data_IF_299579718824
#
_entry.id   IF_299579718824
#
_cell.length_a   1.000
_cell.length_b   1.000
_cell.length_c   1.000
_cell.angle_alpha   90.00
_cell.angle_beta   90.00
_cell.angle_gamma   90.00
#
_symmetry.space_group_name_H-M   'P 1'
#
loop_
_entity.id
_entity.type
_entity.pdbx_description
1 polymer ?
#
# COMPACT_ATOMS: atom_id res chain seq x y z
N UNK A 1 -20.14 49.38 -28.96
CA UNK A 1 -21.93 49.39 -27.85
C UNK A 1 -21.56 50.72 -26.91
N UNK A 2 -20.57 50.32 -26.48
CA UNK A 2 -19.50 51.20 -25.17
C UNK A 2 -19.88 53.10 -25.53
N UNK A 3 -19.32 53.18 -26.59
CA UNK A 3 -18.85 54.84 -27.12
C UNK A 3 -20.42 55.64 -27.02
N UNK A 4 -21.32 54.24 -27.50
CA UNK A 4 -22.77 55.17 -27.87
C UNK A 4 -23.65 55.36 -27.12
N UNK A 5 -23.40 54.28 -26.01
CA UNK A 5 -24.54 54.20 -24.59
C UNK A 5 -23.81 53.02 -23.68
N UNK A 6 -23.29 52.79 -22.48
CA UNK A 6 -22.35 52.23 -21.66
C UNK A 6 -23.76 50.98 -21.10
N UNK A 7 -24.54 51.96 -20.64
CA UNK A 7 -25.91 51.30 -19.64
C UNK A 7 -26.49 49.78 -20.71
N UNK A 8 -27.04 50.51 -21.60
CA UNK A 8 -27.38 49.50 -23.11
C UNK A 8 -26.33 48.79 -23.00
N UNK A 9 -25.40 48.39 -23.47
CA UNK A 9 -24.05 47.92 -23.78
C UNK A 9 -24.06 46.89 -22.50
N UNK A 10 -24.30 47.64 -21.00
CA UNK A 10 -23.89 46.25 -19.81
C UNK A 10 -25.32 45.21 -19.70
N UNK A 11 -26.36 46.16 -20.19
CA UNK A 11 -27.93 45.41 -20.13
C UNK A 11 -27.77 43.98 -21.20
N UNK A 12 -27.14 44.70 -22.09
CA UNK A 12 -26.84 43.39 -23.67
C UNK A 12 -26.27 42.25 -23.04
N UNK A 13 -24.69 42.88 -22.71
CA UNK A 13 -23.95 41.72 -22.31
C UNK A 13 -23.99 40.97 -20.83
N UNK A 14 -25.07 41.60 -20.12
CA UNK A 14 -25.71 40.50 -19.50
C UNK A 14 -26.82 39.85 -19.70
N UNK A 15 -27.94 40.39 -20.80
CA UNK A 15 -28.34 39.38 -21.62
C UNK A 15 -28.05 38.36 -22.24
N UNK A 16 -26.99 38.58 -22.83
CA UNK A 16 -26.14 37.56 -23.97
C UNK A 16 -25.35 36.55 -23.21
N UNK A 17 -24.88 37.22 -21.78
CA UNK A 17 -24.36 36.29 -20.89
C UNK A 17 -25.26 35.54 -20.14
N UNK A 18 -26.59 35.55 -20.08
CA UNK A 18 -27.59 34.75 -19.34
C UNK A 18 -27.87 33.60 -20.58
N UNK A 19 -28.47 34.13 -21.61
CA UNK A 19 -28.71 33.18 -22.92
C UNK A 19 -27.67 32.36 -23.16
N UNK A 20 -26.09 32.86 -23.03
CA UNK A 20 -24.98 31.51 -23.08
C UNK A 20 -25.13 31.00 -22.11
N UNK A 21 -25.45 31.33 -20.89
CA UNK A 21 -25.68 30.28 -19.53
C UNK A 21 -26.56 29.28 -19.72
N UNK A 22 -27.49 30.12 -20.29
CA UNK A 22 -28.73 29.46 -20.39
C UNK A 22 -28.65 28.20 -21.23
N UNK A 23 -28.14 28.42 -22.47
CA UNK A 23 -27.92 27.35 -23.66
C UNK A 23 -26.66 26.56 -23.30
N UNK A 24 -26.14 27.16 -22.44
CA UNK A 24 -25.05 26.09 -21.77
C UNK A 24 -25.34 24.92 -20.79
N UNK A 25 -26.41 25.80 -20.38
CA UNK A 25 -26.68 24.85 -18.94
C UNK A 25 -27.93 24.05 -20.19
N UNK A 26 -28.97 24.19 -20.66
CA UNK A 26 -29.97 23.34 -21.70
C UNK A 26 -29.31 22.81 -22.69
N UNK A 27 -28.42 23.29 -23.53
CA UNK A 27 -28.17 22.73 -24.94
C UNK A 27 -27.07 21.30 -24.60
N UNK A 28 -26.56 21.56 -23.95
CA UNK A 28 -25.82 20.36 -22.98
C UNK A 28 -26.95 18.95 -22.60
N UNK A 29 -28.14 19.41 -22.58
CA UNK A 29 -29.16 17.91 -22.76
C UNK A 29 -29.21 17.26 -23.41
N UNK A 30 -28.25 17.40 -24.68
CA UNK A 30 -28.62 16.42 -25.73
C UNK A 30 -28.80 14.89 -25.75
N UNK A 31 -27.79 14.61 -25.11
CA UNK A 31 -27.36 13.52 -25.82
C UNK A 31 -27.38 12.13 -24.95
N UNK A 32 -27.54 12.66 -23.38
CA UNK A 32 -27.31 11.42 -22.16
C UNK A 32 -27.84 12.06 -20.82
N UNK A 33 -29.35 12.21 -20.79
CA UNK A 33 -29.98 13.07 -19.91
C UNK A 33 -29.89 14.22 -19.28
N UNK A 34 -29.57 14.62 -18.36
CA UNK A 34 -30.03 16.00 -17.09
C UNK A 34 -28.54 16.45 -17.34
N UNK A 35 -28.74 17.97 -18.17
CA UNK A 35 -27.78 18.34 -18.85
C UNK A 35 -26.40 19.04 -17.83
N UNK A 36 -26.93 19.14 -16.64
CA UNK A 36 -25.45 19.25 -16.27
C UNK A 36 -24.41 17.97 -15.56
N UNK A 37 -25.50 17.14 -15.80
CA UNK A 37 -24.36 15.78 -15.41
C UNK A 37 -23.99 15.43 -16.97
N UNK A 38 -24.63 15.39 -17.92
CA UNK A 38 -24.04 15.17 -19.76
C UNK A 38 -22.93 16.39 -19.77
N UNK A 39 -23.07 17.67 -19.07
CA UNK A 39 -21.66 18.85 -19.32
C UNK A 39 -20.69 17.78 -17.87
N UNK A 40 -20.39 17.58 -16.78
CA UNK A 40 -19.80 16.52 -16.03
C UNK A 40 -18.89 15.43 -16.62
N UNK A 41 -20.00 14.60 -17.83
CA UNK A 41 -19.49 13.65 -18.00
C UNK A 41 -18.54 14.08 -19.03
N UNK A 42 -18.58 14.74 -20.03
CA UNK A 42 -17.96 15.60 -21.55
C UNK A 42 -16.77 16.48 -20.30
N UNK A 43 -16.69 16.85 -19.45
CA UNK A 43 -15.63 17.06 -18.67
C UNK A 43 -14.60 16.35 -18.41
N UNK A 44 -15.30 15.25 -17.60
CA UNK A 44 -14.36 14.22 -17.26
C UNK A 44 -13.93 13.53 -18.92
N UNK A 45 -14.65 12.91 -19.07
CA UNK A 45 -14.34 12.37 -20.79
C UNK A 45 -13.10 12.88 -21.53
N UNK A 46 -12.49 14.40 -21.83
CA UNK A 46 -12.05 15.01 -22.52
C UNK A 46 -10.92 15.05 -21.31
N UNK A 47 -11.09 15.17 -19.92
CA UNK A 47 -9.65 15.13 -19.01
C UNK A 47 -9.11 14.31 -19.44
N UNK A 48 -9.77 13.01 -18.93
CA UNK A 48 -9.22 11.60 -18.85
C UNK A 48 -8.14 10.92 -20.55
N UNK A 49 -8.87 11.83 -21.39
CA UNK A 49 -8.22 11.60 -23.27
C UNK A 49 -6.68 12.65 -23.08
N UNK A 50 -6.93 13.49 -22.45
CA UNK A 50 -5.68 14.50 -22.45
C UNK A 50 -4.55 14.00 -21.75
N UNK A 51 -5.07 13.19 -20.18
CA UNK A 51 -4.36 12.20 -19.77
C UNK A 51 -3.30 11.52 -19.84
N UNK A 52 -4.42 10.11 -21.04
CA UNK A 52 -4.10 9.46 -21.40
C UNK A 52 -2.86 10.07 -22.91
N UNK A 53 -2.55 11.32 -23.27
CA UNK A 53 -1.70 11.48 -24.56
C UNK A 53 0.05 11.56 -24.15
N UNK A 54 -0.02 11.57 -23.12
CA UNK A 54 1.86 12.01 -22.61
C UNK A 54 1.67 10.47 -21.44
N UNK A 55 3.13 9.72 -21.83
CA UNK A 55 3.70 9.05 -20.68
C UNK A 55 3.93 9.99 -19.41
N UNK A 56 3.40 9.30 -17.91
CA UNK A 56 3.61 10.00 -16.71
C UNK A 56 5.13 9.73 -16.41
N UNK A 57 6.14 10.79 -16.10
CA UNK A 57 7.51 10.91 -16.11
C UNK A 57 7.76 10.50 -14.74
N UNK A 58 8.14 9.43 -14.23
CA UNK A 58 9.07 9.09 -12.92
C UNK A 58 9.12 9.66 -11.56
N UNK A 59 9.43 10.78 -12.42
CA UNK A 59 9.89 12.37 -11.38
C UNK A 59 8.28 12.86 -10.63
N UNK A 60 6.96 12.78 -11.58
CA UNK A 60 5.45 13.18 -11.51
C UNK A 60 4.82 12.25 -11.09
N UNK A 61 5.27 11.38 -10.70
CA UNK A 61 4.18 9.86 -10.13
C UNK A 61 3.55 10.49 -8.67
N UNK A 62 2.24 10.21 -8.92
CA UNK A 62 1.45 10.27 -7.90
C UNK A 62 0.59 8.77 -7.67
N UNK A 63 0.72 8.62 -6.06
CA UNK A 63 -0.09 7.32 -5.76
C UNK A 63 -1.47 7.19 -5.90
N UNK A 64 -1.81 6.69 -6.49
CA UNK A 64 -3.59 6.38 -6.49
C UNK A 64 -3.87 4.65 -6.08
N UNK A 65 -3.91 4.94 -4.26
CA UNK A 65 -3.86 3.73 -3.99
C UNK A 65 -5.89 2.43 -4.16
N UNK A 66 -5.43 1.27 -4.55
CA UNK A 66 -6.00 0.52 -4.68
C UNK A 66 -6.32 0.06 -3.12
N UNK A 67 -7.15 -0.06 -2.33
CA UNK A 67 -7.38 -0.25 -1.12
C UNK A 67 -8.38 -1.38 -0.59
N UNK A 68 -7.71 -2.62 -0.36
CA UNK A 68 -8.51 -3.56 0.00
C UNK A 68 -9.49 -3.14 1.37
N UNK A 69 -10.44 -3.58 1.23
CA UNK A 69 -11.46 -3.34 2.68
C UNK A 69 -11.55 -4.51 3.56
N UNK A 70 -11.45 -5.71 2.77
CA UNK A 70 -11.96 -6.54 3.16
C UNK A 70 -11.01 -8.06 3.20
N UNK A 71 -9.74 -7.58 2.95
CA UNK A 71 -8.72 -8.79 2.51
C UNK A 71 -8.81 -9.98 3.29
N UNK A 72 -9.44 -9.99 4.51
CA UNK A 72 -8.74 -11.50 5.23
C UNK A 72 -10.34 -11.57 5.89
N UNK A 73 -10.29 -12.87 6.07
CA UNK A 73 -11.77 -13.40 6.98
C UNK A 73 -12.87 -12.32 6.87
N UNK A 74 -14.32 -12.55 7.51
CA UNK A 74 -15.41 -12.38 7.62
C UNK A 74 -15.13 -10.96 8.68
N UNK A 75 -15.38 -9.36 7.74
CA UNK A 75 -16.07 -8.56 9.10
C UNK A 75 -17.29 -8.60 9.34
N UNK A 76 -17.86 -8.25 10.79
CA UNK A 76 -19.45 -8.52 11.26
C UNK A 76 -20.53 -7.30 9.76
N UNK A 77 -21.03 -8.31 9.56
CA UNK A 77 -22.48 -7.58 8.52
C UNK A 77 -22.26 -5.93 8.00
N UNK A 78 -22.28 -5.15 9.69
CA UNK A 78 -22.56 -3.56 9.06
C UNK A 78 -20.89 -2.81 9.14
N UNK A 79 -19.97 -4.03 9.14
CA UNK A 79 -18.91 -2.79 9.08
C UNK A 79 -18.17 -3.11 7.19
N UNK A 80 -18.16 -2.21 6.71
CA UNK A 80 -17.88 -1.98 5.26
C UNK A 80 -16.19 -2.43 5.39
N UNK A 81 -15.42 -1.88 6.12
CA UNK A 81 -13.66 -2.06 6.12
C UNK A 81 -13.62 -1.30 7.09
N UNK A 82 -12.48 -1.86 7.34
CA UNK A 82 -11.83 -1.50 8.84
C UNK A 82 -11.89 -0.24 9.18
N UNK A 83 -12.45 0.63 10.40
CA UNK A 83 -12.48 1.94 10.50
C UNK A 83 -11.62 2.76 11.02
N UNK A 84 -10.54 2.87 10.05
CA UNK A 84 -8.91 3.50 10.02
C UNK A 84 -8.63 3.50 8.94
N UNK A 85 -9.13 2.50 7.85
CA UNK A 85 -8.70 2.68 6.76
C UNK A 85 -8.80 3.64 5.96
N UNK A 86 -9.70 4.18 5.78
CA UNK A 86 -9.46 5.79 4.75
C UNK A 86 -9.19 6.90 5.41
N UNK A 87 -8.50 6.92 6.63
CA UNK A 87 -7.77 8.07 7.44
C UNK A 87 -6.28 7.62 6.84
N UNK A 88 -6.28 6.22 6.61
CA UNK A 88 -4.99 6.02 6.40
C UNK A 88 -4.54 5.91 4.76
N UNK A 89 -5.70 5.76 3.80
CA UNK A 89 -5.31 5.76 2.74
C UNK A 89 -5.34 7.65 2.12
N UNK A 90 -5.84 8.53 3.25
CA UNK A 90 -5.69 9.46 3.33
C UNK A 90 -4.22 10.53 3.54
N UNK A 91 -3.46 9.30 4.14
CA UNK A 91 -2.47 10.01 4.25
C UNK A 91 -1.21 9.55 3.56
N UNK A 92 -1.73 8.36 2.42
CA UNK A 92 -1.01 8.77 1.38
C UNK A 92 -1.31 8.95 -0.21
N UNK A 93 -1.82 10.06 0.49
CA UNK A 93 -2.25 11.39 -0.60
C UNK A 93 -1.52 12.59 -0.39
N UNK A 94 -1.15 13.53 -1.16
CA UNK A 94 -1.02 14.51 -0.66
C UNK A 94 -1.90 15.39 -0.13
N UNK A 95 -1.81 16.02 0.71
CA UNK A 95 -2.67 16.86 1.42
C UNK A 95 -4.08 16.32 1.75
N UNK A 96 -3.81 14.74 1.37
CA UNK A 96 -5.30 14.00 1.41
C UNK A 96 -5.85 13.85 0.23
N UNK A 97 -5.88 14.99 -0.82
CA UNK A 97 -5.93 14.52 -2.41
C UNK A 97 -5.34 13.66 -3.29
N UNK A 98 -6.36 13.06 -4.04
CA UNK A 98 -6.30 12.48 -5.12
C UNK A 98 -7.18 11.31 -5.06
N UNK A 99 -7.12 10.48 -6.25
CA UNK A 99 -7.84 9.53 -6.27
C UNK A 99 -7.57 8.50 -5.40
N UNK A 100 -8.25 7.62 -4.77
CA UNK A 100 -8.00 6.10 -4.24
C UNK A 100 -9.29 5.36 -4.69
N UNK A 101 -8.98 4.23 -4.66
CA UNK A 101 -10.14 2.82 -5.02
C UNK A 101 -10.61 2.60 -3.84
N UNK A 102 -11.22 2.19 -2.98
CA UNK A 102 -11.46 0.63 -2.37
C UNK A 102 -12.63 -0.49 -2.60
N UNK A 103 -11.78 -1.28 -2.76
CA UNK A 103 -12.69 -2.47 -2.78
C UNK A 103 -12.57 -3.68 -1.76
N UNK A 104 -13.68 -4.17 -2.03
CA UNK A 104 -13.80 -5.26 -1.41
C UNK A 104 -14.70 -6.60 -2.57
N UNK A 105 -13.85 -8.01 -2.63
CA UNK A 105 -14.14 -8.90 -3.03
C UNK A 105 -15.21 -9.82 -2.15
N UNK A 106 -16.26 -10.33 -3.28
CA UNK A 106 -17.47 -10.93 -2.38
C UNK A 106 -17.08 -12.73 -3.09
N UNK A 107 -16.80 -13.56 -2.34
CA UNK A 107 -16.24 -14.76 -3.15
C UNK A 107 -17.58 -15.45 -3.03
N UNK A 108 -17.98 -15.83 -4.23
CA UNK A 108 -19.57 -16.85 -4.46
C UNK A 108 -19.61 -16.90 -6.24
N UNK A 109 -21.27 -17.24 -6.11
CA UNK A 109 -21.44 -17.07 -7.87
C UNK A 109 -21.86 -15.40 -7.93
N UNK A 110 -22.03 -14.55 -9.06
CA UNK A 110 -22.31 -13.51 -9.64
C UNK A 110 -23.51 -13.05 -9.92
N UNK A 111 -24.64 -14.56 -9.77
CA UNK A 111 -26.40 -14.53 -10.32
C UNK A 111 -26.75 -14.35 -8.88
N UNK A 112 -26.09 -14.77 -8.01
CA UNK A 112 -26.58 -14.84 -6.38
C UNK A 112 -26.36 -13.71 -5.91
N UNK A 113 -25.06 -13.30 -5.80
CA UNK A 113 -24.90 -12.33 -4.69
C UNK A 113 -24.86 -11.20 -5.56
N UNK A 114 -25.23 -10.39 -6.58
CA UNK A 114 -25.65 -9.05 -7.60
C UNK A 114 -26.12 -8.56 -6.96
N UNK A 115 -27.10 -8.34 -6.40
CA UNK A 115 -27.76 -7.46 -5.32
C UNK A 115 -27.14 -7.51 -3.86
N UNK A 116 -26.61 -8.09 -3.21
CA UNK A 116 -25.88 -7.48 -2.19
C UNK A 116 -24.51 -7.37 -2.12
N UNK A 117 -23.55 -6.99 -3.41
CA UNK A 117 -22.77 -6.69 -4.17
C UNK A 117 -22.97 -5.09 -4.38
N UNK A 118 -23.78 -4.21 -4.79
CA UNK A 118 -24.49 -3.67 -4.46
C UNK A 118 -24.96 -2.76 -3.41
N UNK A 119 -25.69 -3.38 -2.55
CA UNK A 119 -25.76 -2.80 -1.52
C UNK A 119 -24.45 -2.77 -0.67
N UNK A 120 -23.41 -3.59 -0.87
CA UNK A 120 -22.23 -3.32 0.02
C UNK A 120 -21.22 -2.44 -0.67
N UNK A 121 -21.56 -2.05 -1.95
CA UNK A 121 -20.91 -0.94 -2.60
C UNK A 121 -21.91 0.51 -2.49
N UNK A 122 -23.10 0.66 -1.69
CA UNK A 122 -23.94 1.52 -1.82
C UNK A 122 -23.31 2.09 0.16
N UNK A 123 -23.17 0.91 0.90
CA UNK A 123 -22.69 1.15 2.45
C UNK A 123 -21.31 1.72 2.28
N UNK A 124 -20.00 0.94 1.47
CA UNK A 124 -19.32 1.55 1.70
C UNK A 124 -18.68 2.70 0.99
N UNK A 125 -19.48 3.14 -0.33
CA UNK A 125 -19.70 4.81 -0.92
C UNK A 125 -20.09 5.03 -0.04
N UNK A 126 -20.82 5.17 1.02
CA UNK A 126 -21.65 6.20 2.28
C UNK A 126 -20.99 6.45 3.22
N UNK A 127 -19.79 5.27 3.69
CA UNK A 127 -18.52 5.35 4.43
C UNK A 127 -17.24 6.40 4.57
N UNK A 128 -16.72 5.79 2.97
CA UNK A 128 -15.92 6.55 2.32
C UNK A 128 -16.61 8.15 2.02
N UNK A 129 -17.81 8.53 1.84
CA UNK A 129 -18.31 10.18 2.03
C UNK A 129 -18.13 10.76 3.14
N UNK A 130 -18.84 9.82 4.26
CA UNK A 130 -19.12 10.41 5.84
C UNK A 130 -17.30 10.36 6.33
N UNK A 131 -16.15 9.78 5.80
CA UNK A 131 -15.17 10.04 6.43
C UNK A 131 -13.74 11.02 5.23
N UNK A 132 -14.66 11.97 4.65
CA UNK A 132 -14.29 12.79 3.66
C UNK A 132 -12.98 12.20 2.90
N UNK A 133 -12.70 11.04 2.83
CA UNK A 133 -11.91 10.52 1.99
C UNK A 133 -12.10 10.77 0.17
N UNK A 134 -12.01 11.27 -0.32
CA UNK A 134 -12.04 11.71 -2.07
C UNK A 134 -11.73 9.80 -2.67
N UNK A 135 -11.90 9.33 -2.93
CA UNK A 135 -12.20 7.91 -3.59
C UNK A 135 -13.34 7.40 -4.14
N UNK A 136 -13.50 6.32 -4.98
CA UNK A 136 -14.56 5.70 -5.33
C UNK A 136 -14.80 4.61 -4.37
N UNK A 137 -15.88 3.88 -4.26
CA UNK A 137 -16.17 2.37 -3.53
C UNK A 137 -16.32 1.24 -5.04
N UNK A 138 -15.49 0.20 -5.17
CA UNK A 138 -16.25 -0.66 -6.02
C UNK A 138 -16.40 -2.37 -5.34
N UNK A 139 -17.12 -3.08 -5.31
CA UNK A 139 -17.56 -4.39 -5.26
C UNK A 139 -17.12 -5.27 -6.30
N UNK A 140 -16.66 -6.57 -6.57
CA UNK A 140 -16.18 -7.20 -7.11
C UNK A 140 -17.06 -8.73 -6.73
N UNK A 141 -17.48 -9.49 -7.04
CA UNK A 141 -18.24 -10.64 -6.97
C UNK A 141 -17.09 -11.63 -7.87
N UNK A 142 -16.91 -12.78 -7.26
CA UNK A 142 -15.69 -13.70 -8.01
C UNK A 142 -15.58 -15.21 -7.11
N UNK A 143 -15.36 -16.16 -7.84
CA UNK A 143 -15.30 -17.66 -7.30
C UNK A 143 -14.46 -17.30 -6.23
N UNK A 144 -13.30 -16.74 -6.09
CA UNK A 144 -12.64 -16.49 -4.97
C UNK A 144 -11.51 -15.09 -4.70
N UNK A 145 -11.05 -14.86 -3.64
CA UNK A 145 -10.23 -13.80 -3.46
C UNK A 145 -9.29 -13.26 -5.08
N UNK A 146 -8.43 -14.74 -4.97
CA UNK A 146 -7.10 -14.77 -6.22
C UNK A 146 -7.69 -14.08 -7.53
N UNK A 147 -8.81 -14.64 -7.77
CA UNK A 147 -9.28 -14.68 -9.15
C UNK A 147 -10.43 -13.22 -9.16
N UNK A 148 -10.77 -12.99 -8.47
CA UNK A 148 -11.01 -11.53 -7.78
C UNK A 148 -10.06 -10.54 -7.93
N UNK A 149 -8.82 -10.92 -7.53
CA UNK A 149 -7.82 -9.35 -7.10
C UNK A 149 -6.91 -9.44 -8.87
N UNK A 150 -6.87 -10.76 -9.74
CA UNK A 150 -6.23 -10.74 -10.82
C UNK A 150 -7.17 -10.15 -11.58
N UNK A 151 -8.83 -10.06 -11.75
CA UNK A 151 -9.16 -9.47 -12.27
C UNK A 151 -9.47 -7.88 -12.00
N UNK A 152 -9.53 -7.48 -10.92
CA UNK A 152 -9.59 -6.30 -10.49
C UNK A 152 -7.66 -5.68 -10.81
N UNK A 153 -6.71 -6.35 -10.27
CA UNK A 153 -5.47 -5.59 -10.83
C UNK A 153 -4.99 -5.22 -12.24
N UNK A 154 -6.13 -5.97 -13.61
CA UNK A 154 -5.77 -5.77 -14.78
C UNK A 154 -6.76 -4.91 -15.05
N UNK A 155 -8.07 -4.84 -14.78
CA UNK A 155 -8.91 -4.05 -15.39
C UNK A 155 -9.42 -2.94 -14.91
N UNK A 156 -8.78 -2.68 -13.25
CA UNK A 156 -9.40 -1.58 -12.67
C UNK A 156 -9.08 -0.36 -12.88
N UNK A 157 -9.72 1.00 -13.02
CA UNK A 157 -9.44 2.04 -13.75
C UNK A 157 -9.73 2.64 -15.21
N UNK A 158 -9.65 3.82 -15.72
CA UNK A 158 -9.56 3.98 -16.77
C UNK A 158 -8.66 4.89 -17.30
N UNK A 159 -7.89 4.33 -18.96
CA UNK A 159 -7.00 5.12 -19.16
C UNK A 159 -5.89 4.94 -18.53
N UNK A 160 -5.08 6.66 -18.42
CA UNK A 160 -4.14 6.41 -17.19
C UNK A 160 -4.54 6.56 -16.37
N UNK A 161 -5.75 6.62 -15.46
CA UNK A 161 -6.40 6.66 -14.44
C UNK A 161 -6.25 5.32 -13.58
N UNK A 162 -5.34 4.53 -13.83
CA UNK A 162 -5.14 3.27 -13.21
C UNK A 162 -4.77 3.06 -11.62
N UNK A 163 -5.04 2.18 -10.84
CA UNK A 163 -4.44 2.26 -9.56
C UNK A 163 -3.16 1.71 -9.64
N UNK A 164 -2.48 2.50 -8.41
CA UNK A 164 -0.67 2.13 -8.89
C UNK A 164 -0.35 1.20 -7.90
N UNK A 165 -0.73 1.52 -6.71
CA UNK A 165 -0.28 0.64 -5.03
C UNK A 165 -1.23 -0.30 -5.35
N UNK A 166 -1.25 -1.49 -4.30
CA UNK A 166 -2.22 -2.05 -3.84
C UNK A 166 -2.02 -1.88 -2.45
N UNK A 167 -2.89 -1.25 -2.06
CA UNK A 167 -2.87 -1.22 -0.36
C UNK A 167 -3.70 -2.88 0.42
N UNK A 168 -3.01 -2.97 1.23
CA UNK A 168 -3.97 -4.18 2.54
C UNK A 168 -3.45 -4.28 3.48
N UNK A 169 -4.18 -4.53 4.36
CA UNK A 169 -3.85 -5.17 5.82
C UNK A 169 -2.16 -6.20 5.90
N UNK A 170 -2.14 -6.66 6.78
CA UNK A 170 -1.09 -7.62 7.02
C UNK A 170 -2.03 -8.48 7.85
N UNK A 171 -1.96 -10.13 7.00
CA UNK A 171 -3.47 -10.84 7.60
C UNK A 171 -3.38 -11.47 9.03
N UNK A 172 -3.40 -11.02 10.28
CA UNK A 172 -3.07 -11.46 11.57
C UNK A 172 -3.29 -12.60 12.06
N UNK A 173 -4.65 -12.92 11.47
CA UNK A 173 -5.28 -14.15 11.65
C UNK A 173 -4.58 -15.27 11.49
N UNK A 174 -3.59 -15.56 10.21
CA UNK A 174 -3.63 -16.60 8.99
C UNK A 174 -3.31 -17.57 9.56
N UNK A 175 -2.80 -18.02 11.20
CA UNK A 175 -2.24 -19.00 11.78
C UNK A 175 -4.27 -19.61 12.47
N UNK A 176 -5.27 -19.45 12.09
CA UNK A 176 -6.22 -19.80 12.52
C UNK A 176 -6.71 -21.31 11.68
N UNK A 177 -7.07 -21.91 12.15
CA UNK A 177 -7.70 -23.57 11.56
C UNK A 177 -8.42 -23.66 10.05
N UNK A 178 -9.47 -22.43 10.46
CA UNK A 178 -10.56 -22.10 9.44
C UNK A 178 -10.04 -21.56 8.31
N UNK A 179 -8.83 -20.77 8.40
CA UNK A 179 -8.15 -20.08 7.23
C UNK A 179 -6.87 -20.59 6.42
N UNK A 180 -6.72 -21.69 5.95
CA UNK A 180 -5.81 -22.11 5.63
C UNK A 180 -5.36 -21.98 4.18
N UNK A 181 -6.07 -20.89 3.70
CA UNK A 181 -6.03 -20.44 2.13
C UNK A 181 -5.44 -18.89 1.93
N UNK A 182 -5.62 -18.54 3.32
CA UNK A 182 -4.88 -17.00 3.43
C UNK A 182 -3.34 -17.11 2.86
N UNK A 183 -2.30 -18.07 3.06
CA UNK A 183 -0.99 -17.86 2.74
C UNK A 183 -0.48 -17.87 1.56
N UNK A 184 -1.56 -18.84 0.71
CA UNK A 184 -1.06 -18.70 -0.60
C UNK A 184 -1.60 -17.87 -1.20
N UNK A 185 -3.64 -17.48 -0.98
CA UNK A 185 -3.59 -15.63 -1.51
C UNK A 185 -2.61 -14.27 -1.25
N UNK A 186 -2.17 -14.42 -0.01
CA UNK A 186 -1.57 -13.59 -0.04
C UNK A 186 0.27 -13.71 -0.89
N UNK A 187 0.70 -14.63 -0.61
CA UNK A 187 1.69 -14.77 -1.71
C UNK A 187 1.34 -14.66 -3.22
N UNK A 188 0.31 -14.97 -3.33
CA UNK A 188 -0.07 -15.06 -4.77
C UNK A 188 -0.48 -13.74 -5.15
N UNK A 189 -1.38 -12.82 -4.51
CA UNK A 189 -1.50 -11.48 -4.63
C UNK A 189 0.09 -10.53 -4.76
N UNK A 190 0.61 -10.67 -3.96
CA UNK A 190 2.26 -9.80 -3.92
C UNK A 190 3.00 -10.63 -5.32
N UNK A 191 3.04 -11.86 -5.74
CA UNK A 191 3.13 -12.25 -6.78
C UNK A 191 2.64 -11.46 -8.05
N UNK A 192 1.31 -11.68 -7.89
CA UNK A 192 0.64 -11.06 -8.85
C UNK A 192 0.83 -9.47 -9.27
N UNK A 193 0.93 -9.01 -8.03
CA UNK A 193 1.16 -7.54 -8.42
C UNK A 193 2.78 -7.06 -8.77
N UNK A 194 3.89 -8.04 -8.34
CA UNK A 194 5.18 -8.03 -9.54
C UNK A 194 5.14 -7.99 -10.41
N UNK A 195 4.24 -8.80 -10.94
CA UNK A 195 3.79 -9.40 -12.37
C UNK A 195 2.84 -8.00 -13.35
N UNK A 196 2.43 -7.48 -12.54
CA UNK A 196 1.68 -6.39 -12.74
C UNK A 196 2.28 -4.87 -13.12
N UNK A 197 3.43 -5.18 -12.25
CA UNK A 197 4.59 -3.62 -12.20
C UNK A 197 3.69 -2.82 -11.45
N UNK A 198 3.01 -3.43 -10.45
CA UNK A 198 2.16 -2.60 -8.78
C UNK A 198 2.85 -2.74 -7.84
N UNK A 199 3.09 -1.38 -7.26
CA UNK A 199 3.47 -1.35 -5.75
C UNK A 199 2.43 -1.88 -4.74
N UNK A 200 3.24 -2.08 -3.76
CA UNK A 200 2.38 -2.76 -2.58
C UNK A 200 2.75 -2.53 -1.08
N UNK A 201 1.50 -2.12 -0.41
CA UNK A 201 1.99 -1.25 0.59
C UNK A 201 1.14 -2.26 1.99
N UNK A 202 1.65 -2.95 2.70
CA UNK A 202 1.01 -3.98 3.72
C UNK A 202 1.29 -2.81 4.73
N UNK A 203 -0.40 -3.50 5.51
CA UNK A 203 -0.40 -2.40 6.75
C UNK A 203 -0.92 -3.22 7.94
N UNK A 204 0.14 -3.29 8.93
CA UNK A 204 0.28 -4.27 10.36
C UNK A 204 -0.01 -2.93 11.40
N UNK A 205 -1.01 -3.18 12.22
CA UNK A 205 -1.29 -2.41 13.34
C UNK A 205 -2.11 -1.01 13.10
N UNK A 206 -3.00 -1.19 12.12
CA UNK A 206 -4.08 -0.45 11.86
C UNK A 206 -4.95 0.12 12.67
N UNK A 207 -5.12 -1.02 13.71
CA UNK A 207 -5.71 -0.88 15.24
C UNK A 207 -5.14 0.75 15.88
N UNK A 208 -3.63 0.81 16.02
CA UNK A 208 -3.34 1.63 16.52
C UNK A 208 -2.53 2.47 15.93
N UNK A 209 -3.18 3.27 14.58
CA UNK A 209 -2.94 4.04 13.79
C UNK A 209 -4.00 5.69 14.28
N UNK A 210 -2.84 6.60 14.04
CA UNK A 210 -3.72 7.24 14.81
C UNK A 210 -5.01 8.15 14.37
N UNK A 211 -5.93 8.40 14.77
CA UNK A 211 -7.27 9.39 14.70
C UNK A 211 -6.64 10.80 13.62
N UNK A 212 -7.34 11.05 13.40
CA UNK A 212 -7.58 12.41 12.48
C UNK A 212 -6.75 13.44 13.15
N UNK A 213 -7.02 13.83 14.49
CA UNK A 213 -6.80 15.07 15.84
C UNK A 213 -5.81 14.67 16.76
N UNK A 214 -5.47 13.10 16.85
CA UNK A 214 -4.41 12.61 17.41
C UNK A 214 -2.72 13.17 16.99
N UNK A 215 -2.06 13.81 16.89
CA UNK A 215 -0.88 13.88 17.37
C UNK A 215 0.18 13.07 17.27
N UNK A 216 1.05 13.04 16.58
CA UNK A 216 2.23 11.97 16.96
C UNK A 216 3.59 12.59 16.89
N UNK A 217 4.23 11.93 17.93
CA UNK A 217 5.42 12.57 18.11
C UNK A 217 7.01 11.72 18.27
N UNK A 218 7.86 11.93 17.77
CA UNK A 218 9.40 11.40 17.43
C UNK A 218 9.46 10.77 16.14
N UNK A 219 9.66 9.69 15.38
CA UNK A 219 10.55 9.36 14.34
C UNK A 219 9.84 8.59 13.51
N UNK A 220 9.68 8.89 12.35
CA UNK A 220 9.07 7.82 11.19
C UNK A 220 10.47 7.27 10.54
N UNK A 221 10.70 5.86 10.90
CA UNK A 221 12.22 5.05 10.59
C UNK A 221 11.83 4.20 9.42
N UNK A 222 12.63 4.51 8.49
CA UNK A 222 12.89 3.73 7.37
C UNK A 222 13.91 2.57 7.58
N UNK A 223 13.37 1.28 7.42
CA UNK A 223 14.80 0.43 7.31
C UNK A 223 14.58 -0.33 5.49
N UNK A 224 15.72 0.86 4.86
CA UNK A 224 15.66 0.43 3.40
C UNK A 224 17.44 -0.45 3.34
N UNK A 225 16.73 -1.54 2.64
CA UNK A 225 17.24 -2.37 1.94
C UNK A 225 17.29 -2.38 0.81
N UNK A 226 18.22 -1.62 0.17
CA UNK A 226 19.18 -1.74 -1.06
C UNK A 226 18.30 -1.75 -2.45
N UNK A 227 17.04 -2.02 -2.26
CA UNK A 227 15.67 -2.00 -3.73
C UNK A 227 14.58 -1.22 -2.98
N UNK A 228 13.66 -0.67 -3.97
CA UNK A 228 12.84 0.09 -3.55
C UNK A 228 12.44 0.83 -3.04
N UNK A 229 13.52 1.91 -2.33
CA UNK A 229 13.62 3.34 -1.37
C UNK A 229 12.98 4.01 -2.16
N UNK A 230 12.71 4.61 -3.20
CA UNK A 230 11.81 5.54 -3.96
C UNK A 230 10.41 5.80 -2.82
N UNK A 231 9.93 4.58 -2.98
CA UNK A 231 8.78 4.67 -2.54
C UNK A 231 8.51 4.88 -1.22
N UNK A 232 9.16 4.58 -0.29
CA UNK A 232 9.30 4.32 1.03
C UNK A 232 9.50 5.81 1.51
N UNK A 233 10.91 6.20 0.83
CA UNK A 233 10.77 8.30 0.92
C UNK A 233 10.02 9.08 0.11
N UNK A 234 8.87 8.59 -0.44
CA UNK A 234 7.78 9.25 -1.29
C UNK A 234 6.64 8.94 0.28
N UNK A 235 6.33 7.84 0.40
CA UNK A 235 5.44 7.54 1.47
C UNK A 235 5.66 8.64 2.84
N UNK A 236 6.90 8.45 2.92
CA UNK A 236 7.23 8.99 4.42
C UNK A 236 7.04 10.80 4.30
N UNK A 237 7.48 11.41 3.37
CA UNK A 237 7.22 12.73 3.38
C UNK A 237 6.02 13.03 2.88
N UNK A 238 4.83 12.03 2.32
CA UNK A 238 3.55 12.01 2.49
C UNK A 238 2.40 12.19 4.10
N UNK A 239 3.01 11.26 4.53
CA UNK A 239 2.81 11.36 6.18
C UNK A 239 3.04 12.91 6.37
N UNK A 240 4.19 13.00 6.36
CA UNK A 240 4.75 14.28 7.35
C UNK A 240 3.53 15.65 6.63
N UNK A 241 3.12 15.32 5.16
CA UNK A 241 2.47 16.38 4.79
C UNK A 241 0.95 16.26 5.81
N UNK A 242 0.85 15.61 7.00
CA UNK A 242 -0.39 15.71 7.27
C UNK A 242 -0.06 15.84 9.08
N UNK A 243 -1.05 16.71 9.81
CA UNK A 243 -0.90 17.38 10.91
C UNK A 243 -0.59 16.57 11.84
N UNK A 244 -1.34 14.98 11.90
CA UNK A 244 -0.99 14.00 12.49
C UNK A 244 0.53 13.33 12.55
N UNK A 245 1.55 14.05 11.58
CA UNK A 245 2.61 13.37 11.66
C UNK A 245 3.92 14.68 11.22
N UNK A 246 3.17 15.74 11.35
CA UNK A 246 4.03 16.77 10.73
C UNK A 246 5.36 17.22 11.25
N UNK A 247 5.39 16.97 12.79
CA UNK A 247 6.08 17.16 14.28
C UNK A 247 7.39 15.81 13.84
N UNK A 248 6.93 14.84 13.05
CA UNK A 248 7.51 13.49 13.20
C UNK A 248 9.22 13.50 12.46
N UNK A 249 10.24 13.47 13.19
CA UNK A 249 11.69 13.74 11.82
C UNK A 249 11.54 12.36 11.12
N UNK A 250 12.38 12.23 9.57
CA UNK A 250 12.57 11.07 9.38
C UNK A 250 13.94 10.22 9.63
N UNK A 251 14.20 9.45 9.61
CA UNK A 251 15.05 8.62 10.35
C UNK A 251 15.71 7.49 9.01
N UNK A 252 16.61 7.42 8.41
CA UNK A 252 17.03 6.07 7.39
C UNK A 252 18.09 5.42 7.77
N UNK A 253 17.78 4.18 8.09
CA UNK A 253 18.51 3.17 8.47
C UNK A 253 18.71 2.30 7.20
N UNK A 254 20.25 2.28 6.91
CA UNK A 254 21.27 1.39 6.01
C UNK A 254 21.54 0.53 6.64
N UNK A 255 21.15 -0.76 6.20
CA UNK A 255 21.73 -2.24 6.91
C UNK A 255 22.94 -2.39 5.99
N UNK A 256 23.78 -2.95 6.47
CA UNK A 256 25.44 -2.66 5.47
C UNK A 256 25.84 -4.20 6.13
N UNK A 257 26.69 -4.79 5.60
CA UNK A 257 27.48 -5.95 5.91
C UNK A 257 28.54 -5.36 6.84
N UNK A 258 29.34 -6.56 7.78
CA UNK A 258 30.31 -5.78 8.36
C UNK A 258 31.75 -5.51 7.59
N UNK A 259 31.79 -6.19 6.63
CA UNK A 259 32.62 -6.26 5.39
C UNK A 259 32.64 -4.83 4.78
N UNK A 260 31.53 -4.09 5.15
CA UNK A 260 31.38 -3.36 3.60
C UNK A 260 31.60 -1.72 3.97
N UNK A 261 32.15 -0.72 3.14
CA UNK A 261 32.20 0.42 3.50
C UNK A 261 30.99 0.85 4.17
N UNK A 262 30.84 0.96 5.47
CA UNK A 262 29.52 1.87 6.11
C UNK A 262 29.29 3.48 5.99
N UNK A 263 31.15 3.87 5.40
CA UNK A 263 31.09 5.65 5.62
C UNK A 263 30.72 5.99 4.05
N UNK A 264 31.13 5.19 3.27
CA UNK A 264 30.70 5.13 2.21
C UNK A 264 29.23 4.90 1.54
N UNK A 265 28.65 4.08 2.04
CA UNK A 265 27.13 4.18 2.12
C UNK A 265 26.70 4.95 2.87
N UNK A 266 27.00 5.51 3.93
CA UNK A 266 25.94 6.69 4.71
C UNK A 266 26.33 8.06 3.65
N UNK A 267 27.24 8.04 3.30
CA UNK A 267 27.93 9.79 2.61
C UNK A 267 26.85 9.63 1.25
N UNK A 268 26.82 8.22 0.40
CA UNK A 268 26.04 7.88 -0.73
C UNK A 268 24.77 8.41 -0.50
N UNK A 269 23.84 7.68 0.43
CA UNK A 269 22.80 8.03 0.85
C UNK A 269 22.13 9.48 1.22
N UNK A 270 23.07 10.16 1.59
CA UNK A 270 22.80 11.60 2.44
C UNK A 270 23.17 12.54 1.24
N UNK A 271 23.77 12.34 -0.07
CA UNK A 271 23.92 12.77 -1.05
C UNK A 271 22.68 12.49 -1.83
N UNK A 272 22.36 11.64 -2.09
CA UNK A 272 21.00 11.48 -2.36
C UNK A 272 19.67 11.85 -2.01
N UNK A 273 19.70 12.11 -0.52
CA UNK A 273 18.72 12.90 -0.29
C UNK A 273 18.93 13.84 -0.10
N UNK A 274 19.72 14.55 -0.46
CA UNK A 274 20.12 16.13 -0.56
C UNK A 274 19.58 16.37 -2.07
N UNK A 275 19.79 15.63 -3.06
CA UNK A 275 19.27 15.76 -4.30
C UNK A 275 18.11 15.94 -4.21
N UNK A 276 17.55 15.13 -3.33
CA UNK A 276 16.10 15.03 -3.41
C UNK A 276 15.52 15.91 -2.41
N UNK A 277 16.27 16.85 -1.72
CA UNK A 277 15.68 17.91 -0.91
C UNK A 277 15.12 17.44 0.50
N UNK A 278 15.31 16.30 0.82
CA UNK A 278 14.80 15.89 1.76
C UNK A 278 15.29 15.63 3.01
N UNK A 279 14.79 16.30 4.45
CA UNK A 279 15.31 16.40 5.62
C UNK A 279 15.05 15.16 6.55
N UNK A 280 16.21 14.01 5.96
CA UNK A 280 16.17 12.81 6.79
C UNK A 280 17.45 12.69 7.33
N UNK A 281 17.34 12.08 8.75
CA UNK A 281 19.07 11.73 9.31
C UNK A 281 19.34 9.99 8.61
N UNK A 282 20.46 10.02 8.45
CA UNK A 282 20.91 8.62 7.96
C UNK A 282 21.51 7.96 9.08
N UNK A 283 21.20 6.27 9.33
CA UNK A 283 21.80 5.92 10.60
C UNK A 283 22.83 4.75 9.56
N UNK A 284 23.71 4.44 9.33
CA UNK A 284 24.16 2.77 9.27
C UNK A 284 24.36 2.08 10.36
N UNK A 285 24.03 0.90 9.91
CA UNK A 285 23.91 -0.42 11.23
C UNK A 285 24.43 -1.50 10.49
N UNK A 286 25.82 -1.95 11.20
CA UNK A 286 26.37 -3.05 10.51
C UNK A 286 25.99 -4.46 11.13
N UNK A 287 25.39 -5.36 10.03
CA UNK A 287 24.74 -6.28 10.58
C UNK A 287 25.88 -7.67 10.03
N UNK A 288 26.38 -8.59 11.31
CA UNK A 288 26.99 -9.99 10.61
C UNK A 288 26.13 -10.43 9.77
N UNK A 289 27.29 -11.06 8.88
CA UNK A 289 26.59 -11.89 7.86
C UNK A 289 25.96 -13.15 8.56
N UNK A 290 24.94 -14.12 7.76
CA UNK A 290 25.01 -15.43 8.09
C UNK A 290 25.81 -16.26 8.10
N UNK A 291 26.42 -16.04 7.00
CA UNK A 291 28.00 -16.75 7.60
C UNK A 291 29.28 -16.85 8.33
N UNK A 292 29.25 -15.67 8.76
CA UNK A 292 29.90 -15.19 10.07
C UNK A 292 29.53 -15.83 11.35
N UNK A 293 28.42 -16.10 11.48
CA UNK A 293 27.80 -16.60 12.65
C UNK A 293 28.09 -18.69 12.68
N UNK A 294 27.89 -19.17 11.46
CA UNK A 294 28.96 -20.39 11.35
C UNK A 294 29.95 -20.63 12.06
N UNK A 295 30.95 -19.62 11.69
CA UNK A 295 32.38 -19.40 12.07
C UNK A 295 32.45 -18.83 13.40
N UNK A 296 31.37 -17.83 13.61
CA UNK A 296 32.06 -17.54 15.09
C UNK A 296 30.68 -18.07 15.99
N UNK A 297 31.44 -19.37 17.12
CA UNK A 297 30.74 -19.78 17.84
C UNK A 297 30.25 -18.99 19.53
N UNK A 298 28.87 -18.62 19.07
CA UNK A 298 27.76 -19.40 20.42
C UNK A 298 26.43 -18.00 20.41
N UNK A 299 25.60 -18.51 20.21
CA UNK A 299 24.57 -18.19 20.20
C UNK A 299 23.80 -17.36 21.08
N UNK A 300 23.74 -15.82 21.39
CA UNK A 300 22.91 -15.10 22.32
C UNK A 300 21.54 -16.45 22.25
N UNK A 301 21.10 -16.82 23.71
CA UNK A 301 19.97 -17.63 23.65
C UNK A 301 18.42 -17.07 23.19
N UNK A 302 18.36 -15.33 23.63
CA UNK A 302 17.80 -14.82 22.89
C UNK A 302 16.81 -15.27 21.60
N UNK A 303 17.84 -15.56 20.76
CA UNK A 303 17.56 -15.67 19.27
C UNK A 303 16.94 -17.51 18.80
N UNK A 304 17.56 -18.77 19.39
CA UNK A 304 17.30 -19.55 19.48
C UNK A 304 15.47 -19.98 19.45
N UNK A 305 14.64 -19.66 20.42
CA UNK A 305 13.50 -19.55 20.86
C UNK A 305 12.72 -19.36 19.80
N UNK A 306 12.47 -18.46 18.88
CA UNK A 306 12.03 -17.81 17.89
C UNK A 306 11.96 -18.76 16.86
N UNK A 307 13.59 -18.95 16.26
CA UNK A 307 13.62 -19.53 15.48
C UNK A 307 13.44 -21.46 14.96
N UNK A 308 13.58 -22.16 16.71
CA UNK A 308 13.15 -23.47 17.06
C UNK A 308 11.82 -23.33 16.77
N UNK A 309 10.94 -22.67 17.61
CA UNK A 309 9.91 -22.54 17.38
C UNK A 309 9.00 -22.46 16.32
N UNK A 310 9.28 -21.42 15.39
CA UNK A 310 9.13 -21.23 13.80
C UNK A 310 9.32 -22.87 12.57
N UNK A 311 10.68 -23.30 12.81
CA UNK A 311 11.07 -24.45 12.61
C UNK A 311 10.21 -25.58 12.79
N UNK A 312 9.53 -25.75 14.35
CA UNK A 312 8.91 -26.92 14.48
C UNK A 312 7.22 -26.74 13.66
N UNK A 313 6.89 -25.73 13.77
CA UNK A 313 5.57 -25.22 12.69
C UNK A 313 5.98 -25.57 11.42
N UNK A 314 6.82 -25.37 10.81
CA UNK A 314 7.42 -25.46 9.46
C UNK A 314 7.51 -27.13 9.17
N UNK A 315 8.10 -27.80 10.20
CA UNK A 315 8.52 -29.26 10.36
C UNK A 315 6.30 -29.95 10.57
N UNK A 316 6.09 -29.17 11.13
CA UNK A 316 4.33 -29.95 11.06
C UNK A 316 3.46 -29.63 10.37
N UNK A 317 3.64 -28.37 9.28
CA UNK A 317 3.44 -28.38 7.97
C UNK A 317 3.53 -29.12 7.22
N UNK A 318 5.15 -29.28 6.94
CA UNK A 318 5.48 -30.50 5.91
C UNK A 318 4.99 -31.91 5.97
N UNK A 319 4.45 -32.34 7.58
CA UNK A 319 4.16 -33.52 7.64
C UNK A 319 2.36 -33.72 7.75
N UNK A 320 2.15 -32.46 7.62
CA UNK A 320 0.28 -32.80 6.92
C UNK A 320 0.17 -32.59 5.84
N UNK A 321 1.13 -32.00 4.71
CA UNK A 321 1.31 -31.86 3.89
C UNK A 321 1.68 -33.07 2.95
N UNK A 322 2.34 -33.54 3.19
CA UNK A 322 2.99 -35.07 2.96
C UNK A 322 1.93 -35.90 3.28
N UNK A 323 1.17 -36.03 4.23
CA UNK A 323 0.14 -36.98 4.90
C UNK A 323 -1.26 -37.05 3.76
N UNK A 324 -1.51 -35.38 3.39
CA UNK A 324 -2.41 -35.07 2.13
C UNK A 324 -2.10 -35.14 0.89
N UNK A 325 -1.17 -34.83 0.33
CA UNK A 325 -0.95 -35.03 -1.44
C UNK A 325 0.39 -36.19 -1.46
N UNK A 326 0.55 -37.10 -0.39
CA UNK A 326 0.85 -37.91 -1.33
C UNK A 326 2.48 -37.94 -1.24
N UNK A 327 3.14 -36.81 -1.54
CA UNK A 327 4.37 -36.35 -1.84
C UNK A 327 4.73 -35.82 -1.37
N UNK A 328 6.69 -35.91 -0.62
CA UNK A 328 7.36 -34.67 0.27
C UNK A 328 7.50 -33.98 -0.50
N UNK A 329 7.44 -32.77 -0.01
CA UNK A 329 8.02 -31.31 -0.22
C UNK A 329 9.54 -31.39 0.16
N UNK A 330 10.35 -30.92 -1.40
CA UNK A 330 11.67 -30.94 -1.03
C UNK A 330 12.04 -29.40 -0.73
N UNK A 331 12.93 -29.38 0.49
CA UNK A 331 13.17 -28.08 0.81
C UNK A 331 14.30 -28.15 1.12
N UNK A 332 14.96 -26.97 0.92
CA UNK A 332 16.57 -26.50 1.03
C UNK A 332 16.32 -26.07 2.61
N UNK A 333 16.74 -26.94 3.48
CA UNK A 333 17.02 -26.11 5.45
C UNK A 333 17.72 -25.38 5.33
N UNK A 334 18.53 -25.37 4.83
CA UNK A 334 19.99 -23.78 4.78
C UNK A 334 19.10 -22.61 4.42
N UNK A 335 18.98 -22.68 3.57
CA UNK A 335 18.27 -21.81 2.77
C UNK A 335 17.03 -21.12 4.00
N UNK A 336 16.27 -22.12 3.82
CA UNK A 336 14.74 -21.67 5.19
C UNK A 336 15.62 -21.33 6.80
N UNK A 337 16.70 -21.86 6.84
CA UNK A 337 17.02 -21.02 8.15
C UNK A 337 17.86 -19.35 7.85
N UNK A 338 18.36 -19.29 7.09
CA UNK A 338 19.05 -18.11 6.42
C UNK A 338 17.70 -17.19 6.50
N UNK A 339 16.99 -17.41 5.88
CA UNK A 339 15.67 -16.55 6.43
C UNK A 339 15.14 -16.20 7.47
N UNK A 340 14.48 -17.33 8.49
CA UNK A 340 14.63 -17.06 9.46
C UNK A 340 15.61 -15.99 10.21
N UNK A 341 16.93 -16.62 10.25
CA UNK A 341 17.57 -15.65 10.80
C UNK A 341 17.31 -14.26 9.79
N UNK A 342 17.71 -13.69 8.68
CA UNK A 342 17.95 -12.57 8.51
C UNK A 342 16.69 -11.41 8.78
N UNK A 343 15.48 -12.36 8.80
CA UNK A 343 14.23 -11.42 9.47
C UNK A 343 13.91 -11.60 10.94
N UNK A 344 14.43 -12.35 11.59
CA UNK A 344 14.67 -11.95 13.49
C UNK A 344 15.31 -11.11 13.30
N UNK A 345 16.70 -10.94 12.69
CA UNK A 345 17.66 -9.94 12.86
C UNK A 345 17.48 -8.51 12.69
N UNK A 346 16.40 -8.43 11.18
CA UNK A 346 15.99 -7.45 11.01
C UNK A 346 14.93 -6.98 12.69
N UNK A 347 14.42 -7.65 12.35
CA UNK A 347 13.09 -7.63 13.59
C UNK A 347 14.18 -7.33 15.15
N UNK A 348 14.57 -7.24 15.26
CA UNK A 348 15.74 -7.43 16.22
C UNK A 348 16.19 -5.71 16.09
N UNK A 349 16.23 -5.61 15.19
CA UNK A 349 17.21 -3.83 15.22
C UNK A 349 16.41 -2.67 14.90
N UNK A 350 15.21 -3.76 14.32
CA UNK A 350 13.55 -2.71 14.58
C UNK A 350 13.66 -2.23 16.16
N UNK A 351 13.21 -3.00 16.86
CA UNK A 351 12.82 -3.52 18.50
C UNK A 351 13.75 -2.46 18.97
N UNK A 352 15.57 -2.64 18.36
CA UNK A 352 16.46 -1.70 19.06
C UNK A 352 16.19 -0.35 19.17
N UNK A 353 16.20 0.03 17.86
CA UNK A 353 16.55 1.62 17.70
C UNK A 353 15.13 2.04 17.49
N UNK A 354 13.80 1.51 16.77
CA UNK A 354 12.98 2.32 16.31
C UNK A 354 11.61 1.86 17.53
N UNK A 355 11.55 1.56 18.55
CA UNK A 355 10.64 0.95 19.20
C UNK A 355 9.60 1.84 20.00
N UNK A 356 10.03 3.21 19.72
CA UNK A 356 9.06 4.31 20.38
C UNK A 356 8.94 5.32 18.71
N UNK A 357 9.43 4.55 17.65
CA UNK A 357 8.49 5.11 16.31
C UNK A 357 7.49 5.73 16.01
N UNK A 358 7.66 6.60 15.53
CA UNK A 358 5.66 7.17 15.34
C UNK A 358 4.82 5.58 14.15
N UNK A 359 5.70 5.64 13.37
CA UNK A 359 5.58 4.78 12.48
C UNK A 359 6.80 4.05 11.52
N UNK A 360 7.07 2.75 11.51
CA UNK A 360 8.54 1.92 10.99
C UNK A 360 8.15 1.72 9.51
N UNK A 361 8.61 2.16 8.38
CA UNK A 361 8.90 1.48 7.45
C UNK A 361 9.91 0.65 6.87
N UNK A 362 9.50 -0.77 6.33
CA UNK A 362 10.38 -2.19 5.85
C UNK A 362 10.05 -2.22 4.53
N UNK A 363 11.28 -2.41 3.80
CA UNK A 363 10.64 -3.29 2.47
C UNK A 363 10.69 -4.28 2.90
N UNK A 364 9.56 -4.62 1.39
CA UNK A 364 8.75 -6.08 1.76
C UNK A 364 9.91 -7.21 1.22
N UNK A 365 10.32 -8.12 2.13
CA UNK A 365 11.23 -9.43 1.77
C UNK A 365 10.36 -9.93 0.76
N UNK A 366 10.97 -10.42 -0.51
CA UNK A 366 10.27 -11.30 -1.92
C UNK A 366 10.27 -12.51 -0.98
N UNK A 367 8.94 -12.83 -1.62
CA UNK A 367 8.78 -14.27 -0.94
C UNK A 367 9.75 -14.92 -2.16
N UNK A 368 10.25 -16.17 -1.81
CA UNK A 368 11.42 -17.46 -1.64
C UNK A 368 10.64 -18.06 -2.81
N UNK A 369 11.70 -18.07 -4.25
CA UNK A 369 11.10 -19.52 -4.88
C UNK A 369 11.23 -20.86 -4.78
N UNK A 370 9.68 -21.66 -5.27
CA UNK A 370 10.05 -23.01 -4.82
C UNK A 370 9.81 -23.31 -3.44
N UNK A 371 8.96 -22.18 -2.74
CA UNK A 371 8.68 -22.45 -1.18
C UNK A 371 7.78 -22.48 -1.09
N UNK A 372 6.68 -22.91 -0.25
CA UNK A 372 5.40 -22.89 0.67
C UNK A 372 5.35 -21.99 0.46
N UNK A 373 4.04 -20.99 0.56
CA UNK A 373 3.70 -19.84 0.93
C UNK A 373 3.43 -19.61 2.39
N UNK A 374 3.24 -20.86 3.42
CA UNK A 374 3.45 -20.60 4.32
C UNK A 374 4.86 -20.79 5.28
N UNK A 375 5.78 -21.09 4.19
CA UNK A 375 6.90 -20.67 4.98
C UNK A 375 7.38 -19.04 5.20
N UNK A 376 6.84 -18.10 3.68
CA UNK A 376 6.57 -17.19 3.86
C UNK A 376 6.33 -16.23 4.66
N UNK A 377 5.13 -16.84 5.69
CA UNK A 377 3.87 -16.23 6.27
C UNK A 377 4.91 -16.43 7.88
N UNK A 378 5.62 -17.38 8.07
CA UNK A 378 6.61 -17.77 9.42
C UNK A 378 7.77 -16.75 8.90
N UNK A 379 8.43 -16.61 7.96
CA UNK A 379 9.36 -15.20 8.19
C UNK A 379 8.59 -14.00 8.44
N UNK A 380 7.80 -13.47 7.44
CA UNK A 380 6.54 -12.39 7.87
C UNK A 380 6.41 -12.25 9.38
N UNK A 381 5.82 -13.39 9.78
CA UNK A 381 5.61 -12.92 11.26
C UNK A 381 6.87 -12.95 12.44
N UNK A 382 8.22 -13.30 12.19
CA UNK A 382 8.72 -12.82 13.07
C UNK A 382 9.55 -11.76 12.71
N UNK A 383 9.21 -11.39 11.40
CA UNK A 383 9.84 -9.33 11.27
C UNK A 383 9.08 -8.59 12.14
N UNK A 384 7.44 -9.80 12.20
CA UNK A 384 6.29 -7.81 12.11
C UNK A 384 6.32 -8.03 13.49
N UNK A 385 6.33 -9.17 14.48
CA UNK A 385 6.35 -9.40 15.88
C UNK A 385 6.92 -7.91 16.83
N UNK A 386 5.96 -7.61 17.81
CA UNK A 386 6.18 -6.91 18.75
C UNK A 386 6.23 -5.22 18.04
N UNK A 387 5.90 -5.39 16.97
CA UNK A 387 6.27 -3.78 16.06
C UNK A 387 4.62 -3.20 16.47
N UNK A 388 4.53 -2.10 16.59
CA UNK A 388 3.10 -1.56 16.69
C UNK A 388 2.59 -1.18 15.19
N UNK A 389 3.22 -0.19 14.67
CA UNK A 389 2.70 0.22 13.22
C UNK A 389 4.01 0.38 12.71
N UNK A 390 3.56 -0.68 11.75
CA UNK A 390 4.12 -1.06 10.34
C UNK A 390 3.86 -0.99 8.81
N UNK A 391 4.78 -0.12 7.95
CA UNK A 391 4.19 -0.07 6.58
C UNK A 391 5.27 -1.06 6.14
N UNK A 392 4.54 -2.09 5.34
CA UNK A 392 5.57 -3.27 4.88
C UNK A 392 5.41 -2.95 3.62
N UNK A 393 7.05 -1.85 2.89
CA UNK A 393 6.32 -1.56 1.06
C UNK A 393 7.34 -2.21 0.46
N UNK A 394 6.81 -2.64 -0.94
CA UNK A 394 7.36 -2.90 -2.05
C UNK A 394 7.28 -1.68 -3.23
N UNK A 395 8.19 -1.27 -3.72
CA UNK A 395 8.52 -0.59 -4.92
C UNK A 395 7.64 -1.20 -6.11
N UNK A 396 8.11 -0.11 -7.23
CA UNK A 396 8.29 -0.80 -8.54
C UNK A 396 9.35 -1.22 -9.18
N UNK A 397 9.50 -2.06 -10.07
CA UNK A 397 10.55 -1.99 -10.64
C UNK A 397 11.63 -1.16 -11.61
N UNK A 398 11.31 -0.45 -11.44
CA UNK A 398 11.82 1.50 -11.85
C UNK A 398 12.04 1.97 -10.69
N UNK A 399 13.13 3.04 -9.84
CA UNK A 399 12.96 3.62 -8.30
C UNK A 399 11.60 5.02 -9.05
N UNK A 400 10.86 5.48 -8.30
CA UNK A 400 9.85 6.04 -8.50
C UNK A 400 10.04 7.52 -7.32
N UNK A 401 10.78 8.55 -7.36
CA UNK A 401 10.84 9.09 -6.82
C UNK A 401 10.13 10.86 -7.08
N UNK A 402 9.22 10.84 -6.66
CA UNK A 402 8.28 12.37 -6.83
C UNK A 402 9.50 13.55 -6.28
N UNK A 403 9.77 15.21 -6.51
CA UNK A 403 10.18 15.98 -6.37
C UNK A 403 8.91 16.21 -5.19
N UNK A 404 9.26 16.78 -4.56
CA UNK A 404 8.33 17.63 -3.76
C UNK A 404 8.95 18.96 -3.75
N UNK A 405 8.75 19.78 -4.74
CA UNK A 405 8.78 21.40 -4.62
C UNK A 405 7.48 21.83 -4.22
#
# INVERSE_FOLDING_TARGET
>A
MLLISWSFTVVSLALASLIYYYVSIKGKAGDWGDGFKSAYFQLALRSLRSLGANQVHPKNWYPIPLVFCRPWGKLPENVPCHPKLADFANCMKKKGRGMSIFVSILDGDYHELAEDAKEACKQLSTYIDYKSCEGVAEIVVAPNMSEGFRGIVQTMGLGNLKPNIVVMRYPEIWRRENLKEIPATFVGIINDCVVANKAVVIVKGLDEWPNEYQMQYGTIDLYWIVRDGGLMLLLSQLLRTKKSFENCKIQVFCIAEEDSDAEELKADVKKFLYDLRMQAEVIVISMKSWDAQIEGGSPQDDWLEPITAAQQRIASYLAESAQADGKPIVVNEQQVEKFLYTTLKLNSTILRYSRMAAVVLVSLPPPPVNQPAYFYMEYMDLLVENVPRLLIVRGYRRDVVTLFT
#
